data_IF_026590091255
#
_entry.id   IF_026590091255
#
_cell.length_a   1.000
_cell.length_b   1.000
_cell.length_c   1.000
_cell.angle_alpha   90.00
_cell.angle_beta   90.00
_cell.angle_gamma   90.00
#
_symmetry.space_group_name_H-M   'P 1'
#
loop_
_entity.id
_entity.type
_entity.pdbx_description
1 polymer ?
#
# COMPACT_ATOMS: atom_id res chain seq x y z
N UNK A 1 13.20 53.88 31.88
CA UNK A 1 13.51 53.81 30.68
C UNK A 1 13.71 52.43 30.60
N UNK A 2 14.60 51.59 31.30
CA UNK A 2 14.72 50.20 31.28
C UNK A 2 14.15 49.17 31.52
N UNK A 3 12.95 49.16 32.37
CA UNK A 3 11.65 48.57 32.28
C UNK A 3 10.97 48.07 30.95
N UNK A 4 10.68 49.59 30.68
CA UNK A 4 10.10 49.32 29.47
C UNK A 4 11.06 48.63 28.34
N UNK A 5 11.59 49.34 28.09
CA UNK A 5 12.71 48.55 26.98
C UNK A 5 12.57 46.72 27.02
N UNK A 6 12.91 46.21 28.22
CA UNK A 6 12.62 44.71 28.44
C UNK A 6 11.44 44.34 28.06
N UNK A 7 10.20 45.00 28.87
CA UNK A 7 8.78 44.74 27.99
C UNK A 7 8.75 44.33 26.77
N UNK A 8 9.23 45.39 25.88
CA UNK A 8 9.02 45.24 24.42
C UNK A 8 9.90 44.25 23.98
N UNK A 9 10.90 44.18 24.23
CA UNK A 9 11.83 42.78 23.60
C UNK A 9 11.34 41.38 24.48
N UNK A 10 10.82 41.74 25.31
CA UNK A 10 10.23 40.37 26.22
C UNK A 10 8.93 39.96 25.17
N UNK A 11 8.21 40.73 24.45
CA UNK A 11 6.73 40.89 23.99
C UNK A 11 7.27 40.07 22.52
N UNK A 12 8.54 41.03 21.72
CA UNK A 12 9.18 40.75 20.37
C UNK A 12 9.59 39.19 20.47
N UNK A 13 10.21 38.27 21.48
CA UNK A 13 10.76 37.58 21.71
C UNK A 13 9.67 36.42 21.88
N UNK A 14 8.51 36.59 22.72
CA UNK A 14 7.20 35.30 22.78
C UNK A 14 6.87 35.35 21.40
N UNK A 15 6.77 36.56 20.61
CA UNK A 15 6.13 36.08 19.39
C UNK A 15 6.49 35.35 18.74
N UNK A 16 7.88 35.83 18.26
CA UNK A 16 8.72 35.41 17.34
C UNK A 16 8.77 33.40 17.56
N UNK A 17 8.84 33.20 18.94
CA UNK A 17 9.08 31.49 19.70
C UNK A 17 7.53 31.01 19.38
N UNK A 18 6.46 31.96 19.08
CA UNK A 18 5.01 31.36 19.08
C UNK A 18 4.88 31.38 17.65
N UNK A 19 5.61 31.68 16.96
CA UNK A 19 4.95 31.87 15.63
C UNK A 19 6.12 30.73 14.90
N UNK A 20 7.96 30.15 15.32
CA UNK A 20 8.25 29.02 15.15
C UNK A 20 7.84 28.08 15.94
N UNK A 21 6.91 27.87 17.25
CA UNK A 21 6.37 27.00 17.74
C UNK A 21 5.34 26.08 16.98
N UNK A 22 4.71 27.43 16.23
CA UNK A 22 3.55 26.63 15.54
C UNK A 22 4.07 26.28 13.96
N UNK A 23 5.14 26.69 13.58
CA UNK A 23 5.58 26.66 12.20
C UNK A 23 6.37 25.55 12.05
N UNK A 24 7.19 24.96 13.37
CA UNK A 24 8.04 23.67 13.35
C UNK A 24 6.81 22.62 14.22
N UNK A 25 5.71 23.10 14.90
CA UNK A 25 4.98 21.65 15.62
C UNK A 25 3.95 20.91 14.29
N UNK A 26 4.10 21.41 13.40
CA UNK A 26 3.44 20.79 11.93
C UNK A 26 4.43 19.70 11.54
N UNK A 27 3.96 18.76 12.60
CA UNK A 27 4.38 17.27 11.83
C UNK A 27 3.31 17.04 11.47
N UNK A 28 3.35 17.31 9.82
CA UNK A 28 2.22 17.05 8.95
C UNK A 28 3.00 16.11 8.41
N UNK A 29 3.84 15.64 8.42
CA UNK A 29 4.75 14.35 7.89
C UNK A 29 4.65 13.41 8.85
N UNK A 30 3.80 12.37 8.01
CA UNK A 30 3.77 10.87 8.47
C UNK A 30 2.61 10.70 9.43
N UNK A 31 1.57 9.76 9.68
CA UNK A 31 0.38 9.85 10.34
C UNK A 31 1.50 8.50 11.21
N UNK A 32 2.09 9.40 12.18
CA UNK A 32 2.73 8.71 13.67
C UNK A 32 1.85 7.72 14.24
N UNK A 33 1.93 6.07 14.36
CA UNK A 33 1.03 5.12 14.69
C UNK A 33 1.06 5.58 16.61
N UNK A 34 0.18 6.24 16.62
CA UNK A 34 -0.18 6.53 18.01
C UNK A 34 -1.30 5.42 18.70
N UNK A 35 -0.67 5.05 19.93
CA UNK A 35 -2.00 4.28 20.40
C UNK A 35 -3.38 4.62 20.64
N UNK A 36 -3.91 3.88 19.41
CA UNK A 36 -5.35 3.97 19.01
C UNK A 36 -5.61 4.21 17.35
N UNK A 37 -4.35 3.53 16.81
CA UNK A 37 -5.20 4.21 15.35
C UNK A 37 -5.81 2.68 15.06
N UNK A 38 -7.13 3.43 13.98
CA UNK A 38 -8.33 2.27 13.67
C UNK A 38 -7.49 1.38 12.51
N UNK A 39 -7.52 0.10 13.15
CA UNK A 39 -6.85 -0.88 12.27
C UNK A 39 -7.79 -1.94 11.62
N UNK A 40 -7.30 -2.72 10.35
CA UNK A 40 -8.18 -4.02 9.73
C UNK A 40 -7.03 -5.09 9.71
N UNK A 41 -7.38 -6.44 9.56
CA UNK A 41 -6.65 -7.21 9.08
C UNK A 41 -7.35 -7.50 7.80
N UNK A 42 -6.74 -7.67 6.58
CA UNK A 42 -6.77 -8.08 5.40
C UNK A 42 -6.21 -9.99 4.96
N UNK A 43 -7.46 -10.58 4.37
CA UNK A 43 -6.82 -11.51 3.87
C UNK A 43 -7.32 -11.73 2.08
N UNK A 44 -6.13 -11.56 1.14
CA UNK A 44 -6.10 -11.58 0.10
C UNK A 44 -5.71 -13.30 -0.56
N UNK A 45 -6.99 -13.87 -1.09
CA UNK A 45 -6.92 -15.29 -1.54
C UNK A 45 -6.53 -15.16 -3.69
N UNK A 46 -5.74 -16.27 -3.92
CA UNK A 46 -6.25 -16.41 -5.17
C UNK A 46 -5.64 -17.15 -5.47
N UNK A 47 -5.36 -17.19 -6.63
CA UNK A 47 -4.53 -17.95 -8.13
C UNK A 47 -3.98 -17.80 -9.08
N UNK A 48 -2.78 -17.89 -9.15
CA UNK A 48 -1.95 -17.50 -10.32
C UNK A 48 -1.47 -18.44 -11.46
N UNK A 49 -2.12 -18.23 -13.03
CA UNK A 49 -2.10 -19.00 -13.75
C UNK A 49 -1.81 -18.35 -14.96
N UNK A 50 -1.04 -19.37 -15.85
CA UNK A 50 -0.37 -18.63 -17.49
C UNK A 50 -1.71 -18.78 -18.53
N UNK A 51 -2.01 -17.56 -19.09
CA UNK A 51 -2.84 -16.82 -19.89
C UNK A 51 -3.17 -17.41 -21.06
N UNK A 52 -2.46 -18.34 -21.39
CA UNK A 52 -2.34 -19.20 -22.56
C UNK A 52 -3.22 -20.40 -22.30
N UNK A 53 -2.32 -21.03 -21.70
CA UNK A 53 -2.69 -22.58 -21.31
C UNK A 53 -3.04 -22.86 -20.04
N UNK A 54 -3.79 -21.86 -19.06
CA UNK A 54 -4.42 -21.84 -17.79
C UNK A 54 -3.68 -22.75 -17.13
N UNK A 55 -2.60 -23.16 -17.52
CA UNK A 55 -1.68 -23.73 -16.27
C UNK A 55 -0.94 -22.85 -14.97
N UNK A 56 -1.30 -23.44 -13.54
CA UNK A 56 -1.17 -22.93 -12.29
C UNK A 56 0.56 -22.42 -12.32
N UNK A 57 0.70 -21.25 -12.34
CA UNK A 57 2.76 -20.94 -11.52
C UNK A 57 2.33 -20.96 -10.48
N UNK A 58 3.52 -21.96 -10.24
CA UNK A 58 4.74 -22.05 -8.56
C UNK A 58 5.53 -21.36 -8.28
N UNK A 59 5.66 -20.81 -7.26
CA UNK A 59 6.61 -19.47 -7.24
C UNK A 59 6.85 -18.42 -7.45
N UNK A 60 5.65 -17.52 -7.75
CA UNK A 60 4.96 -16.61 -8.19
C UNK A 60 5.53 -15.64 -7.01
N UNK A 61 5.96 -14.56 -7.22
CA UNK A 61 5.97 -13.59 -5.81
C UNK A 61 4.52 -12.40 -6.18
N UNK A 62 4.07 -12.72 -4.95
CA UNK A 62 2.47 -12.06 -4.98
C UNK A 62 2.76 -10.73 -3.79
N UNK A 63 2.85 -9.65 -4.32
CA UNK A 63 3.34 -8.64 -3.10
C UNK A 63 2.27 -7.47 -2.88
N UNK A 64 1.95 -7.13 -1.69
CA UNK A 64 1.09 -6.17 -1.72
C UNK A 64 2.05 -5.02 -1.47
N UNK A 65 1.82 -3.76 -1.71
CA UNK A 65 2.22 -2.56 -1.88
C UNK A 65 1.97 -2.09 -0.83
N UNK A 66 2.28 -1.58 0.49
CA UNK A 66 1.87 -0.35 1.40
C UNK A 66 1.90 1.05 0.74
N UNK A 67 0.71 1.30 1.28
CA UNK A 67 1.45 3.16 1.44
C UNK A 67 2.57 3.64 1.78
N UNK A 68 2.93 2.93 2.48
CA UNK A 68 4.21 3.60 3.61
C UNK A 68 5.30 2.59 2.42
N UNK A 69 5.23 2.16 1.05
CA UNK A 69 6.35 1.27 0.52
C UNK A 69 7.32 2.38 0.38
N UNK A 70 8.91 1.36 0.74
CA UNK A 70 8.96 0.01 0.41
C UNK A 70 8.75 -0.53 2.08
N UNK A 71 8.71 -0.17 3.16
CA UNK A 71 8.52 -0.44 4.34
C UNK A 71 7.01 -1.00 4.30
N UNK A 72 6.66 -2.28 5.20
CA UNK A 72 5.48 -2.72 5.45
C UNK A 72 4.88 -3.65 3.98
N UNK A 73 5.79 -3.80 3.53
CA UNK A 73 5.57 -4.53 2.00
C UNK A 73 5.25 -5.66 2.34
N UNK A 74 4.40 -6.81 2.21
CA UNK A 74 4.52 -8.25 2.38
C UNK A 74 4.21 -8.61 1.43
N UNK A 75 4.99 -10.23 0.88
CA UNK A 75 4.78 -10.82 -0.17
C UNK A 75 5.13 -12.66 -0.06
N UNK A 76 3.93 -12.95 -0.40
CA UNK A 76 4.07 -14.27 -0.54
C UNK A 76 4.33 -15.14 -1.57
N UNK A 77 4.66 -16.51 -1.87
CA UNK A 77 5.34 -17.45 -2.91
C UNK A 77 3.78 -18.35 -2.97
N UNK A 78 3.66 -18.19 -4.63
CA UNK A 78 2.27 -19.29 -4.86
C UNK A 78 2.43 -21.12 -4.74
N UNK A 79 1.88 -21.49 -4.38
CA UNK A 79 2.40 -22.90 -3.87
C UNK A 79 2.32 -23.54 -5.70
N UNK A 80 2.30 -25.21 -5.68
CA UNK A 80 2.47 -26.05 -6.88
C UNK A 80 1.02 -25.68 -7.51
N UNK A 81 0.24 -25.63 -6.98
CA UNK A 81 -1.52 -25.32 -7.72
C UNK A 81 -1.66 -23.92 -8.16
N UNK A 82 -0.45 -22.99 -8.06
CA UNK A 82 -0.49 -21.45 -8.07
C UNK A 82 -1.32 -20.73 -6.96
N UNK A 83 -1.61 -21.54 -6.19
CA UNK A 83 -2.51 -20.72 -5.59
C UNK A 83 -1.64 -20.10 -4.24
N UNK A 84 -2.07 -18.30 -3.65
CA UNK A 84 -1.34 -17.91 -2.73
C UNK A 84 -2.24 -17.24 -1.27
N UNK A 85 -2.30 -16.59 -0.15
CA UNK A 85 -2.84 -16.13 0.74
C UNK A 85 -2.00 -15.32 1.33
N UNK A 86 -2.44 -14.25 1.12
CA UNK A 86 -1.40 -13.03 1.71
C UNK A 86 -2.16 -12.24 2.93
N UNK A 87 -1.89 -12.25 4.04
CA UNK A 87 -2.49 -11.87 5.12
C UNK A 87 -2.18 -10.37 5.83
N UNK A 88 -2.41 -9.50 5.94
CA UNK A 88 -1.89 -8.15 6.42
C UNK A 88 -2.58 -7.51 7.10
N UNK A 89 -2.29 -6.75 8.60
CA UNK A 89 -2.88 -5.86 8.80
C UNK A 89 -2.97 -4.33 8.62
N UNK A 90 -3.15 -3.44 8.21
CA UNK A 90 -3.04 -2.00 7.95
C UNK A 90 -3.73 -1.21 8.58
N UNK A 91 -3.66 0.08 8.77
CA UNK A 91 -4.21 1.44 9.51
C UNK A 91 -5.39 1.37 8.43
N UNK A 92 -6.50 1.61 8.90
CA UNK A 92 -7.72 1.31 8.06
C UNK A 92 -8.55 2.62 8.67
N UNK A 93 -8.45 4.04 7.61
CA UNK A 93 -9.46 5.18 8.63
C UNK A 93 -10.90 5.05 7.76
N UNK A 94 -10.90 4.07 6.85
CA UNK A 94 -12.35 4.03 6.13
C UNK A 94 -12.11 3.12 5.06
N UNK A 95 -13.16 2.49 3.62
CA UNK A 95 -13.09 2.02 3.31
C UNK A 95 -11.79 2.17 1.91
N UNK A 96 -10.74 2.09 1.68
CA UNK A 96 -9.57 1.93 0.51
C UNK A 96 -9.33 0.28 -0.04
N UNK A 97 -9.22 0.68 -1.29
CA UNK A 97 -8.94 -0.09 -2.09
C UNK A 97 -7.14 -0.97 -2.01
N UNK A 98 -7.41 -2.00 -2.17
CA UNK A 98 -6.01 -2.49 -2.04
C UNK A 98 -5.48 -3.23 -3.53
N UNK A 99 -3.88 -2.67 -3.50
CA UNK A 99 -3.42 -2.92 -4.63
C UNK A 99 -1.95 -4.08 -4.59
N UNK A 100 -2.72 -5.10 -5.40
CA UNK A 100 -2.00 -6.26 -5.49
C UNK A 100 -1.30 -6.81 -6.76
N UNK A 101 0.12 -6.65 -6.86
CA UNK A 101 1.35 -7.30 -7.49
C UNK A 101 1.95 -8.77 -7.47
N UNK A 102 2.13 -9.20 -8.89
CA UNK A 102 2.58 -10.37 -9.36
C UNK A 102 4.43 -9.71 -9.76
N UNK A 103 5.46 -10.63 -9.64
CA UNK A 103 6.45 -10.48 -9.61
C UNK A 103 7.43 -11.55 -9.93
N UNK A 104 7.78 -11.64 -11.00
CA UNK A 104 8.52 -13.20 -11.23
C UNK A 104 9.96 -12.58 -11.17
N UNK A 105 10.42 -12.83 -9.75
CA UNK A 105 11.70 -12.28 -9.20
C UNK A 105 13.33 -13.16 -9.39
N UNK A 106 12.28 -14.73 -9.80
CA UNK A 106 13.47 -15.54 -10.47
C UNK A 106 13.77 -16.14 -11.55
N UNK A 107 13.10 -16.25 -12.66
CA UNK A 107 12.83 -16.65 -13.85
C UNK A 107 13.12 -15.45 -14.84
N UNK A 108 11.78 -14.37 -14.18
CA UNK A 108 11.78 -13.62 -15.36
C UNK A 108 10.77 -13.73 -16.47
N UNK A 109 10.10 -15.23 -16.60
CA UNK A 109 10.02 -15.70 -17.46
C UNK A 109 8.34 -15.10 -17.84
N UNK A 110 7.52 -14.20 -16.39
CA UNK A 110 6.08 -13.96 -16.58
C UNK A 110 6.59 -12.29 -16.60
N UNK A 111 5.86 -12.07 -17.69
CA UNK A 111 5.46 -10.39 -17.02
C UNK A 111 4.52 -10.03 -15.94
N UNK A 112 4.71 -9.13 -14.89
CA UNK A 112 4.11 -8.68 -13.72
C UNK A 112 2.52 -8.25 -14.12
N UNK A 113 2.13 -8.43 -13.75
CA UNK A 113 0.36 -7.74 -13.49
C UNK A 113 0.11 -7.05 -11.65
N UNK A 114 -0.88 -6.10 -12.24
CA UNK A 114 -1.19 -5.67 -10.64
C UNK A 114 -2.96 -5.41 -10.76
N UNK A 115 -3.63 -6.22 -9.70
CA UNK A 115 -5.15 -6.19 -9.64
C UNK A 115 -5.12 -5.43 -8.78
N UNK A 116 -6.58 -3.96 -8.52
CA UNK A 116 -6.87 -3.25 -7.75
C UNK A 116 -8.27 -3.61 -7.05
N UNK A 117 -8.10 -4.21 -5.62
CA UNK A 117 -9.77 -4.75 -5.43
C UNK A 117 -10.17 -3.42 -4.76
N UNK A 118 -11.43 -3.30 -4.96
CA UNK A 118 -11.93 -2.03 -4.72
C UNK A 118 -12.76 -2.82 -3.25
N UNK A 119 -12.31 -1.00 -2.10
CA UNK A 119 -13.15 -1.71 -0.89
C UNK A 119 -14.68 -2.30 -1.12
N UNK A 120 -15.49 -1.79 -1.73
CA UNK A 120 -16.77 -2.29 -2.13
C UNK A 120 -16.60 -3.88 -2.81
N UNK A 121 -15.47 -4.47 -3.07
CA UNK A 121 -15.61 -5.53 -3.21
C UNK A 121 -15.15 -7.03 -1.98
N UNK A 122 -14.27 -6.49 -0.71
CA UNK A 122 -14.13 -6.93 0.29
C UNK A 122 -15.33 -7.14 1.17
N UNK A 123 -15.08 -8.46 1.46
CA UNK A 123 -15.98 -9.31 2.32
C UNK A 123 -15.40 -8.70 3.41
N UNK A 124 -16.58 -8.58 4.74
CA UNK A 124 -16.20 -8.61 5.89
C UNK A 124 -16.35 -9.95 6.84
N UNK A 125 -15.37 -10.25 7.10
CA UNK A 125 -15.30 -11.59 7.39
C UNK A 125 -15.55 -12.05 9.17
N UNK A 126 -14.34 -10.71 9.75
CA UNK A 126 -14.59 -10.81 11.36
C UNK A 126 -15.11 -9.53 11.52
N UNK A 127 -16.03 -9.38 12.61
CA UNK A 127 -16.79 -8.40 13.56
C UNK A 127 -15.69 -7.21 13.86
N UNK A 128 -16.24 -6.05 13.81
CA UNK A 128 -16.00 -4.76 14.22
C UNK A 128 -15.98 -5.33 15.67
N UNK A 129 -14.94 -4.45 16.40
CA UNK A 129 -14.41 -4.91 17.66
C UNK A 129 -14.49 -3.02 18.11
N UNK A 130 -14.94 -2.93 19.81
CA UNK A 130 -15.75 -1.77 20.47
C UNK A 130 -14.89 -0.95 20.28
N UNK A 131 -13.02 -1.16 20.19
CA UNK A 131 -11.95 -0.15 19.52
C UNK A 131 -11.82 0.08 18.50
N UNK A 132 -10.34 0.64 18.00
CA UNK A 132 -9.62 1.14 16.96
C UNK A 132 -9.67 -0.56 16.01
N UNK A 133 -10.13 -1.26 16.47
CA UNK A 133 -10.43 -2.46 15.23
C UNK A 133 -11.74 -2.63 14.64
N UNK A 134 -11.52 -2.35 13.20
CA UNK A 134 -12.63 -2.69 12.22
C UNK A 134 -13.02 -3.49 11.95
N UNK A 135 -12.20 -4.83 11.87
CA UNK A 135 -12.73 -6.15 12.02
C UNK A 135 -11.44 -6.70 10.55
N UNK A 136 -11.60 -8.10 10.39
CA UNK A 136 -11.25 -9.06 9.41
C UNK A 136 -11.81 -8.90 7.74
N UNK A 137 -10.99 -8.52 6.52
CA UNK A 137 -11.87 -8.15 5.17
C UNK A 137 -11.09 -9.30 4.57
N UNK A 138 -11.85 -10.33 3.58
CA UNK A 138 -11.45 -11.16 2.68
C UNK A 138 -11.75 -10.88 1.22
N UNK A 139 -10.73 -10.49 0.61
CA UNK A 139 -10.73 -9.91 -1.46
C UNK A 139 -9.83 -11.29 -1.45
N UNK A 140 -10.36 -11.19 -3.40
CA UNK A 140 -10.11 -12.38 -3.86
C UNK A 140 -9.50 -11.66 -5.22
N UNK A 141 -8.11 -11.86 -5.90
CA UNK A 141 -7.63 -11.54 -6.86
C UNK A 141 -7.02 -12.55 -7.77
N UNK A 142 -7.63 -13.09 -8.72
CA UNK A 142 -6.71 -14.12 -9.25
C UNK A 142 -6.19 -13.33 -11.08
N UNK A 143 -5.13 -13.82 -11.00
CA UNK A 143 -4.01 -12.96 -12.17
C UNK A 143 -3.54 -14.27 -13.04
N UNK A 144 -4.08 -14.19 -14.60
CA UNK A 144 -3.20 -14.68 -15.62
C UNK A 144 -2.23 -14.03 -16.35
N UNK A 145 -1.59 -14.13 -16.13
CA UNK A 145 -0.31 -14.02 -16.11
C UNK A 145 0.42 -14.16 -17.85
N UNK A 146 1.21 -13.26 -18.57
CA UNK A 146 1.31 -13.36 -19.93
C UNK A 146 2.49 -13.61 -19.73
N UNK A 147 3.29 -14.92 -20.14
CA UNK A 147 4.47 -15.29 -20.74
C UNK A 147 5.33 -14.40 -21.92
N UNK A 148 6.65 -13.78 -21.32
CA UNK A 148 7.44 -12.97 -22.04
C UNK A 148 7.62 -13.45 -23.43
N UNK A 149 7.61 -12.97 -24.12
CA UNK A 149 8.04 -13.51 -25.82
C UNK A 149 9.58 -12.76 -25.59
N UNK A 150 10.39 -13.71 -25.67
CA UNK A 150 11.65 -14.24 -26.16
C UNK A 150 12.69 -13.00 -24.87
N UNK A 151 14.07 -13.12 -24.94
CA UNK A 151 14.87 -12.96 -24.26
C UNK A 151 14.46 -11.70 -23.23
N UNK A 152 14.63 -11.22 -22.18
CA UNK A 152 14.51 -9.55 -21.18
C UNK A 152 15.58 -8.74 -22.13
N UNK A 153 15.12 -7.59 -22.81
CA UNK A 153 16.25 -6.81 -22.88
C UNK A 153 16.94 -6.41 -21.81
N UNK A 154 18.34 -6.50 -21.36
CA UNK A 154 19.07 -6.06 -20.32
C UNK A 154 18.66 -4.36 -20.27
N UNK A 155 18.61 -3.93 -21.07
CA UNK A 155 18.36 -2.32 -20.74
C UNK A 155 16.42 -1.90 -20.43
N UNK A 156 16.27 -1.98 -19.69
CA UNK A 156 15.04 -1.70 -18.69
C UNK A 156 14.00 -1.70 -19.46
N UNK A 157 12.72 -1.88 -18.99
CA UNK A 157 11.38 -2.15 -19.42
C UNK A 157 10.75 -0.91 -19.83
N UNK A 158 10.88 -0.64 -21.09
CA UNK A 158 10.32 0.50 -21.51
C UNK A 158 8.69 0.62 -20.72
N UNK A 159 8.31 1.79 -19.77
CA UNK A 159 7.35 2.02 -19.17
C UNK A 159 6.11 1.90 -19.99
N UNK A 160 5.25 1.41 -19.59
CA UNK A 160 3.98 1.39 -20.39
C UNK A 160 3.33 3.07 -20.66
N UNK A 161 3.09 3.23 -21.60
CA UNK A 161 2.76 4.85 -22.39
C UNK A 161 1.55 4.72 -21.50
N UNK A 162 1.21 6.18 -20.74
CA UNK A 162 0.23 6.35 -20.10
C UNK A 162 -0.74 6.64 -21.22
N UNK A 163 -2.23 6.26 -20.68
CA UNK A 163 -3.18 6.85 -21.92
C UNK A 163 -4.09 8.00 -21.10
N UNK A 164 -3.85 8.88 -21.63
CA UNK A 164 -4.77 10.04 -20.76
C UNK A 164 -6.52 9.79 -20.96
N UNK A 165 -6.99 9.69 -19.57
CA UNK A 165 -8.31 9.46 -19.30
C UNK A 165 -9.21 11.03 -19.92
N UNK A 166 -9.69 10.63 -21.10
CA UNK A 166 -10.50 11.70 -21.61
C UNK A 166 -11.45 11.52 -20.86
N UNK A 167 -12.09 12.78 -20.12
CA UNK A 167 -12.98 12.73 -19.26
C UNK A 167 -14.50 13.64 -19.76
N UNK A 168 -15.84 12.73 -19.61
CA UNK A 168 -16.81 13.26 -19.82
C UNK A 168 -16.98 14.01 -19.11
#
# INVERSE_FOLDING_TARGET
MKKFVLRTYGKIIAWVLTALGLYTSCDIIEPRVEYGSPSADFVVKGNVSDMQNLQPIEDMAVIRKSRTAPHWNDTVRTDANGNYELEFTEVAFGAEDIWVYTSDIDKGEYRSDTIRIKASELRQIGKRRKNWYNGKFEGKADFKLVRHPGPMPMYGVIPAKYKEIEGE
#
